data_IF_621168735210
#
_entry.id   IF_621168735210
#
_cell.length_a   1.000
_cell.length_b   1.000
_cell.length_c   1.000
_cell.angle_alpha   90.00
_cell.angle_beta   90.00
_cell.angle_gamma   90.00
#
_symmetry.space_group_name_H-M   'P 1'
#
loop_
_entity.id
_entity.type
_entity.pdbx_description
1 polymer ?
#
# COMPACT_ATOMS: atom_id res chain seq x y z
N UNK A 1 21.55 21.90 -25.20
CA UNK A 1 20.04 21.93 -24.69
C UNK A 1 19.29 22.96 -25.40
N UNK A 2 19.83 24.31 -25.56
CA UNK A 2 19.10 25.31 -25.93
C UNK A 2 18.39 24.58 -27.73
N UNK A 3 19.92 24.42 -28.37
CA UNK A 3 19.43 23.74 -29.76
C UNK A 3 18.28 22.56 -29.67
N UNK A 4 18.33 21.70 -29.10
CA UNK A 4 17.05 20.49 -28.94
C UNK A 4 15.73 20.89 -28.76
N UNK A 5 15.72 21.92 -27.97
CA UNK A 5 14.48 22.93 -27.04
C UNK A 5 13.98 23.72 -28.17
N UNK A 6 14.92 24.16 -29.12
CA UNK A 6 13.85 24.93 -30.42
C UNK A 6 13.42 23.78 -31.44
N UNK A 7 14.00 23.11 -31.43
CA UNK A 7 13.74 21.30 -31.97
C UNK A 7 12.22 21.11 -31.65
N UNK A 8 12.08 20.48 -30.61
CA UNK A 8 11.20 19.88 -29.96
C UNK A 8 9.98 20.97 -29.35
N UNK A 9 10.42 22.20 -29.79
CA UNK A 9 9.24 23.20 -29.54
C UNK A 9 8.56 23.67 -30.84
N UNK A 10 9.06 23.14 -31.79
CA UNK A 10 9.07 23.22 -33.69
C UNK A 10 8.13 22.19 -34.02
N UNK A 11 8.11 20.80 -33.18
CA UNK A 11 7.46 20.02 -33.88
C UNK A 11 5.39 19.84 -32.86
N UNK A 12 4.57 19.91 -33.80
CA UNK A 12 3.04 19.71 -33.30
C UNK A 12 2.74 18.20 -32.99
N UNK A 13 3.90 17.35 -32.20
CA UNK A 13 3.27 16.51 -31.56
C UNK A 13 4.08 15.84 -30.54
N UNK A 14 3.86 14.99 -29.56
CA UNK A 14 4.50 14.74 -28.42
C UNK A 14 6.11 13.63 -29.35
N UNK A 15 6.87 14.36 -28.42
CA UNK A 15 8.11 13.70 -29.48
C UNK A 15 8.42 12.42 -28.08
N UNK A 16 8.82 11.35 -28.20
CA UNK A 16 9.46 10.34 -28.08
C UNK A 16 10.49 10.11 -27.44
N UNK A 17 11.37 9.68 -26.17
CA UNK A 17 12.22 10.21 -25.65
C UNK A 17 13.81 9.48 -26.27
N UNK A 18 13.55 8.82 -27.52
CA UNK A 18 14.49 7.89 -28.44
C UNK A 18 14.71 9.20 -29.41
N UNK A 19 13.76 9.68 -29.94
CA UNK A 19 14.18 11.01 -30.88
C UNK A 19 14.17 12.30 -29.79
N UNK A 20 14.40 12.49 -28.96
CA UNK A 20 15.14 13.44 -28.14
C UNK A 20 16.51 13.07 -28.17
N UNK A 21 16.89 12.00 -27.38
CA UNK A 21 18.29 11.30 -27.85
C UNK A 21 18.96 11.37 -28.90
N UNK A 22 17.75 10.76 -30.16
CA UNK A 22 19.13 11.29 -31.59
C UNK A 22 19.06 12.59 -31.81
N UNK A 23 18.49 13.45 -31.23
CA UNK A 23 18.21 15.16 -31.22
C UNK A 23 19.93 15.77 -30.71
N UNK A 24 19.80 14.92 -29.46
CA UNK A 24 21.15 15.48 -28.46
C UNK A 24 22.32 14.94 -29.28
N UNK A 25 22.52 13.47 -29.46
CA UNK A 25 23.65 13.04 -30.63
C UNK A 25 23.90 13.97 -31.50
N UNK A 26 23.32 13.93 -32.23
CA UNK A 26 22.69 15.02 -34.02
C UNK A 26 23.88 16.23 -32.85
N UNK A 27 23.08 16.62 -32.24
CA UNK A 27 23.30 18.25 -31.78
C UNK A 27 25.05 18.27 -30.69
N UNK A 28 24.96 17.07 -30.51
CA UNK A 28 27.03 17.14 -30.26
C UNK A 28 27.75 16.82 -31.40
N UNK A 29 27.03 16.20 -32.59
CA UNK A 29 27.94 16.14 -33.71
C UNK A 29 28.10 17.24 -34.40
N UNK A 30 27.42 18.14 -34.32
CA UNK A 30 27.40 19.38 -35.44
C UNK A 30 28.02 20.14 -34.52
N UNK A 31 28.21 20.27 -32.92
CA UNK A 31 29.46 21.15 -32.29
C UNK A 31 30.69 20.62 -32.19
N UNK A 32 30.91 19.40 -33.23
CA UNK A 32 32.40 18.97 -33.43
C UNK A 32 32.67 17.92 -32.47
N UNK A 33 31.58 18.22 -31.38
CA UNK A 33 32.05 17.11 -29.86
C UNK A 33 32.50 15.44 -30.05
N UNK A 34 32.86 15.07 -30.66
CA UNK A 34 32.96 13.76 -31.82
C UNK A 34 33.13 12.78 -30.85
N UNK A 35 34.21 13.24 -29.39
CA UNK A 35 34.55 12.06 -28.44
C UNK A 35 33.56 12.10 -27.65
N UNK A 36 32.77 13.52 -26.79
CA UNK A 36 31.39 13.44 -26.37
C UNK A 36 30.37 12.20 -27.01
N UNK A 37 30.11 12.41 -28.23
CA UNK A 37 29.08 11.63 -29.21
C UNK A 37 29.42 10.26 -29.21
N UNK A 38 30.80 9.77 -29.24
CA UNK A 38 31.13 8.48 -28.86
C UNK A 38 30.89 7.96 -27.85
N UNK A 39 30.90 8.71 -26.66
CA UNK A 39 30.73 8.17 -25.21
C UNK A 39 29.10 8.37 -24.84
N UNK A 40 28.47 9.53 -25.84
CA UNK A 40 27.09 9.17 -25.68
C UNK A 40 26.57 8.32 -26.64
N UNK A 41 26.75 7.44 -27.66
CA UNK A 41 26.48 6.84 -28.07
C UNK A 41 26.61 5.56 -27.37
N UNK A 42 28.04 5.39 -26.98
CA UNK A 42 28.08 4.12 -26.27
C UNK A 42 27.38 3.82 -24.91
N UNK A 43 27.04 4.88 -23.93
CA UNK A 43 26.35 4.80 -23.24
C UNK A 43 25.03 4.97 -23.51
N UNK A 44 24.43 4.87 -24.33
CA UNK A 44 23.21 4.83 -24.89
C UNK A 44 23.12 3.47 -25.08
N UNK A 45 23.98 2.56 -26.04
CA UNK A 45 23.88 1.31 -26.79
C UNK A 45 23.71 0.14 -25.15
N UNK A 46 24.62 0.54 -24.25
CA UNK A 46 24.41 -0.09 -22.82
C UNK A 46 23.96 0.17 -22.07
N UNK A 47 22.97 0.99 -21.82
CA UNK A 47 21.39 1.27 -21.99
C UNK A 47 20.19 0.99 -22.63
N UNK A 48 20.44 0.31 -23.94
CA UNK A 48 19.83 -0.35 -24.71
C UNK A 48 19.74 -1.92 -24.37
N UNK A 49 20.97 -2.44 -24.29
CA UNK A 49 21.19 -3.54 -24.03
C UNK A 49 20.86 -4.07 -22.41
N UNK A 50 20.81 -2.93 -22.18
CA UNK A 50 20.41 -3.42 -20.34
C UNK A 50 18.71 -3.57 -19.96
N UNK A 51 18.08 -2.69 -21.02
CA UNK A 51 16.62 -2.72 -21.39
C UNK A 51 16.09 -3.90 -22.13
N UNK A 52 16.54 -4.53 -23.16
CA UNK A 52 16.79 -5.99 -24.02
C UNK A 52 17.13 -6.86 -23.09
N UNK A 53 17.98 -6.77 -22.33
CA UNK A 53 18.68 -8.28 -21.95
C UNK A 53 17.50 -8.55 -21.03
N UNK A 54 17.07 -10.00 -20.45
CA UNK A 54 16.15 -10.39 -19.45
C UNK A 54 15.98 -9.42 -18.35
N UNK A 55 15.43 -8.82 -18.12
CA UNK A 55 15.45 -7.66 -16.84
C UNK A 55 15.34 -8.12 -15.52
N UNK A 56 14.39 -9.12 -15.42
CA UNK A 56 14.31 -10.10 -14.31
C UNK A 56 15.24 -10.50 -13.80
N UNK A 57 15.79 -11.67 -14.24
CA UNK A 57 17.36 -12.04 -14.32
C UNK A 57 18.60 -11.02 -13.46
N UNK A 58 18.54 -9.94 -14.38
CA UNK A 58 19.41 -9.01 -13.71
C UNK A 58 18.93 -8.16 -12.73
N UNK A 59 17.93 -7.78 -12.38
CA UNK A 59 17.08 -7.37 -11.39
C UNK A 59 17.20 -8.15 -10.35
N UNK A 60 16.95 -9.36 -10.31
CA UNK A 60 17.13 -10.51 -9.29
C UNK A 60 18.68 -10.36 -8.74
N UNK A 61 19.51 -10.26 -9.75
CA UNK A 61 21.04 -10.53 -9.49
C UNK A 61 21.77 -9.35 -8.85
N UNK A 62 20.94 -8.50 -9.02
CA UNK A 62 21.11 -6.95 -8.78
C UNK A 62 20.92 -6.50 -6.46
N UNK A 63 19.71 -7.15 -6.93
CA UNK A 63 19.33 -7.33 -5.40
C UNK A 63 19.90 -8.78 -4.68
N UNK A 64 20.42 -9.71 -4.80
CA UNK A 64 21.60 -10.55 -4.12
C UNK A 64 22.36 -9.49 -4.06
N UNK A 65 23.23 -9.26 -5.22
CA UNK A 65 24.77 -8.45 -4.98
C UNK A 65 24.56 -6.94 -3.94
N UNK A 66 23.55 -6.53 -3.58
CA UNK A 66 22.90 -5.20 -3.34
C UNK A 66 23.71 -4.59 -3.88
N UNK A 67 23.46 -4.18 -5.24
CA UNK A 67 24.14 -2.82 -5.95
C UNK A 67 22.34 -2.86 -6.66
N UNK A 68 21.42 -2.80 -6.36
CA UNK A 68 20.17 -2.25 -7.41
C UNK A 68 20.36 -1.21 -6.59
N UNK A 69 20.68 0.14 -6.86
CA UNK A 69 20.69 1.71 -6.52
C UNK A 69 19.09 1.52 -6.52
N UNK A 70 18.10 1.77 -7.04
CA UNK A 70 16.47 1.94 -7.37
C UNK A 70 16.07 1.52 -5.84
N UNK A 71 16.31 0.34 -5.37
CA UNK A 71 16.02 -0.61 -4.34
C UNK A 71 16.35 0.47 -3.15
N UNK A 72 17.63 0.67 -3.16
CA UNK A 72 18.19 1.47 -2.29
C UNK A 72 18.01 2.65 -1.93
N UNK A 73 17.39 3.93 -3.06
CA UNK A 73 16.91 4.94 -3.23
C UNK A 73 14.61 4.89 -2.88
N UNK A 74 14.24 3.65 -2.91
CA UNK A 74 13.10 3.32 -2.07
C UNK A 74 13.02 4.14 -0.85
N UNK A 75 11.62 5.08 -0.92
CA UNK A 75 11.46 5.26 0.19
C UNK A 75 10.23 4.36 0.61
N UNK A 76 11.01 3.32 0.88
CA UNK A 76 9.59 1.99 1.22
C UNK A 76 10.08 2.19 2.74
N UNK A 77 9.14 1.65 3.73
CA UNK A 77 9.75 1.48 5.31
C UNK A 77 10.08 0.01 5.48
N UNK A 78 11.04 -0.32 4.52
CA UNK A 78 11.65 -1.81 4.49
C UNK A 78 13.11 -1.42 4.81
N UNK A 79 13.71 -2.17 5.14
CA UNK A 79 15.36 -1.90 5.18
C UNK A 79 15.71 -3.09 4.01
N UNK A 80 15.94 -2.39 3.02
CA UNK A 80 16.83 -3.72 1.65
C UNK A 80 17.80 -4.08 2.21
N UNK A 81 19.06 -4.62 3.33
CA UNK A 81 19.50 -5.21 3.47
C UNK A 81 19.05 -6.24 4.72
N UNK A 82 18.23 -6.47 4.89
CA UNK A 82 17.15 -7.51 5.35
C UNK A 82 17.10 -8.83 4.11
N UNK A 83 17.04 -10.10 4.75
CA UNK A 83 16.94 -11.33 3.94
C UNK A 83 15.52 -11.10 3.62
N UNK A 84 14.61 -10.93 4.07
CA UNK A 84 13.09 -11.06 4.35
C UNK A 84 12.62 -9.99 3.01
N UNK A 85 13.15 -9.02 3.66
CA UNK A 85 13.31 -7.88 2.82
C UNK A 85 13.36 -7.97 1.14
N UNK A 86 14.73 -8.49 0.79
CA UNK A 86 15.35 -8.83 -0.28
C UNK A 86 14.55 -9.91 -0.80
N UNK A 87 13.67 -11.00 -0.13
CA UNK A 87 13.61 -11.84 -0.39
C UNK A 87 11.76 -11.27 -1.80
N UNK A 88 10.92 -10.27 -0.72
CA UNK A 88 9.80 -9.33 -1.08
C UNK A 88 9.95 -8.86 -2.52
N UNK A 89 11.92 -8.15 -2.32
CA UNK A 89 11.77 -7.56 -3.98
C UNK A 89 12.06 -8.43 -4.92
N UNK A 90 12.71 -9.45 -4.29
CA UNK A 90 12.82 -10.60 -5.45
C UNK A 90 11.44 -11.36 -6.39
N UNK A 91 10.39 -11.46 -5.59
CA UNK A 91 8.97 -11.52 -5.79
C UNK A 91 8.45 -10.67 -6.37
N UNK A 92 8.74 -8.92 -6.33
CA UNK A 92 8.71 -7.49 -6.90
C UNK A 92 8.88 -8.10 -8.04
N UNK A 93 10.33 -8.39 -8.71
CA UNK A 93 10.23 -8.46 -9.91
C UNK A 93 9.78 -9.71 -10.64
N UNK A 94 9.87 -10.72 -10.26
CA UNK A 94 9.14 -11.78 -11.03
C UNK A 94 7.25 -11.03 -11.32
N UNK A 95 7.06 -10.66 -10.44
CA UNK A 95 5.40 -9.67 -10.67
C UNK A 95 5.82 -8.53 -11.48
N UNK A 96 6.59 -8.07 -11.62
CA UNK A 96 7.04 -6.72 -12.79
C UNK A 96 6.77 -7.08 -14.14
N UNK A 97 7.60 -8.64 -14.48
CA UNK A 97 7.65 -9.34 -15.36
C UNK A 97 6.08 -10.18 -15.88
N UNK A 98 5.76 -10.87 -15.00
CA UNK A 98 4.61 -11.23 -15.18
C UNK A 98 3.29 -10.53 -15.26
N UNK A 99 3.42 -9.43 -14.44
CA UNK A 99 2.74 -8.49 -15.25
C UNK A 99 2.69 -7.41 -16.35
N UNK A 100 3.64 -7.52 -16.88
CA UNK A 100 3.82 -7.11 -18.31
C UNK A 100 3.54 -7.79 -19.68
N UNK A 101 3.87 -8.91 -19.34
CA UNK A 101 3.91 -9.76 -20.61
C UNK A 101 2.57 -10.76 -20.41
N UNK A 102 1.86 -10.68 -19.32
CA UNK A 102 0.77 -12.22 -19.25
C UNK A 102 -0.44 -11.46 -18.76
N UNK A 103 -0.77 -10.61 -17.62
CA UNK A 103 -1.75 -10.16 -16.56
C UNK A 103 -1.83 -8.74 -17.38
N UNK A 104 -1.42 -7.60 -17.62
CA UNK A 104 -2.15 -6.75 -18.76
C UNK A 104 -2.22 -6.78 -20.38
N UNK A 105 -3.32 -6.17 -20.69
CA UNK A 105 -3.45 -5.98 -22.13
C UNK A 105 -2.56 -5.56 -22.45
N UNK A 106 -1.95 -5.89 -24.20
CA UNK A 106 -1.02 -5.63 -24.69
C UNK A 106 -1.00 -3.91 -24.65
N UNK A 107 -1.99 -3.11 -25.15
CA UNK A 107 -1.77 -2.13 -24.75
C UNK A 107 -1.87 -1.18 -24.21
N UNK A 108 -1.96 -1.76 -22.55
CA UNK A 108 -1.85 -1.15 -21.46
C UNK A 108 0.00 -0.91 -21.91
N UNK A 109 0.33 -2.27 -21.70
CA UNK A 109 1.97 -2.40 -21.47
C UNK A 109 2.66 -1.60 -22.58
N UNK A 110 2.11 -1.43 -23.70
CA UNK A 110 2.78 -0.63 -24.32
C UNK A 110 2.52 1.02 -24.29
N UNK A 111 1.43 1.73 -23.56
CA UNK A 111 1.56 2.68 -23.63
C UNK A 111 2.50 3.36 -22.40
N UNK A 112 2.27 2.09 -21.12
CA UNK A 112 3.49 2.19 -20.29
C UNK A 112 4.53 1.90 -20.53
N UNK A 113 5.07 1.37 -21.08
CA UNK A 113 6.38 1.62 -21.89
C UNK A 113 6.97 2.91 -22.81
N UNK A 114 5.88 3.23 -23.30
CA UNK A 114 6.14 4.34 -24.46
C UNK A 114 5.71 5.63 -23.01
N UNK A 115 5.84 5.63 -22.01
CA UNK A 115 5.39 6.80 -21.57
C UNK A 115 4.31 7.49 -21.59
N UNK A 116 2.99 6.92 -22.12
CA UNK A 116 1.99 7.37 -22.10
C UNK A 116 1.18 7.77 -21.03
N UNK A 117 0.76 6.43 -20.00
CA UNK A 117 0.52 6.31 -18.88
C UNK A 117 1.60 5.71 -17.87
N UNK A 118 1.56 6.00 -16.70
CA UNK A 118 2.23 4.92 -15.71
C UNK A 118 1.51 4.14 -15.03
N UNK A 119 1.85 2.98 -14.93
CA UNK A 119 1.05 1.64 -14.22
C UNK A 119 1.80 1.23 -13.21
N UNK A 120 1.11 1.96 -12.48
CA UNK A 120 1.75 1.67 -10.77
C UNK A 120 1.93 0.65 -10.26
N UNK A 121 2.70 0.10 -9.16
CA UNK A 121 2.80 -0.96 -7.99
C UNK A 121 2.79 -2.38 -9.30
N UNK A 122 3.49 -2.31 -10.34
CA UNK A 122 3.51 -3.53 -11.28
C UNK A 122 4.09 -4.95 -10.45
N UNK A 123 5.10 -4.41 -9.45
CA UNK A 123 5.76 -5.12 -8.43
C UNK A 123 4.75 -5.69 -7.49
N UNK A 124 3.69 -5.50 -6.83
CA UNK A 124 2.85 -6.07 -6.17
C UNK A 124 1.61 -6.53 -6.59
N UNK A 125 1.05 -5.88 -8.39
CA UNK A 125 0.05 -6.59 -9.09
C UNK A 125 -0.46 -8.15 -8.97
N UNK A 126 0.56 -9.00 -9.14
CA UNK A 126 0.73 -10.44 -9.20
C UNK A 126 0.21 -11.39 -8.28
N UNK A 127 0.71 -10.49 -7.04
CA UNK A 127 -0.31 -10.96 -5.59
C UNK A 127 -1.30 -10.18 -5.47
N UNK A 128 -1.93 -9.50 -6.04
CA UNK A 128 -3.30 -8.85 -5.44
C UNK A 128 -2.86 -8.03 -4.19
N UNK A 129 -1.74 -7.35 -4.46
CA UNK A 129 -1.15 -6.56 -2.64
C UNK A 129 -1.65 -5.03 -2.84
N UNK A 130 -1.88 -4.31 -1.56
CA UNK A 130 -2.32 -3.02 -1.60
C UNK A 130 -1.36 -2.48 -1.51
N UNK A 131 -1.19 -1.33 -1.29
CA UNK A 131 0.16 -0.18 -0.99
C UNK A 131 -0.55 0.49 0.34
N UNK A 132 -1.48 1.38 0.46
CA UNK A 132 -2.03 1.67 1.35
C UNK A 132 -3.11 1.80 1.56
N UNK A 133 -4.10 1.27 2.58
CA UNK A 133 -5.68 1.18 2.86
C UNK A 133 -5.99 2.16 3.38
N UNK A 134 -7.17 2.96 3.27
CA UNK A 134 -8.18 3.64 4.24
C UNK A 134 -9.40 2.61 4.59
N UNK A 135 -9.10 2.11 5.90
CA UNK A 135 -10.58 1.39 6.29
C UNK A 135 -11.51 2.10 6.78
N UNK A 136 -12.43 1.54 6.11
CA UNK A 136 -13.98 1.95 6.40
C UNK A 136 -14.46 1.14 7.81
N UNK A 137 -13.37 1.67 9.05
CA UNK A 137 -14.09 0.72 10.13
C UNK A 137 -15.41 0.80 10.60
N UNK A 138 -16.13 2.45 10.26
CA UNK A 138 -17.41 2.46 10.38
C UNK A 138 -18.32 1.57 10.00
N UNK A 139 -18.18 0.91 8.27
CA UNK A 139 -19.27 0.35 7.47
C UNK A 139 -19.25 -1.07 8.32
N UNK A 140 -17.90 -1.51 8.63
CA UNK A 140 -17.49 -2.66 8.96
C UNK A 140 -18.28 -3.12 10.28
N UNK A 141 -18.17 -2.23 10.95
CA UNK A 141 -18.32 -2.74 12.70
C UNK A 141 -19.78 -2.48 12.90
N UNK A 142 -20.59 -1.57 11.94
CA UNK A 142 -22.06 -1.29 12.13
C UNK A 142 -23.14 -2.49 11.33
N UNK A 143 -22.57 -2.69 10.03
CA UNK A 143 -23.09 -3.83 9.28
C UNK A 143 -22.49 -5.01 9.55
N UNK A 144 -21.18 -5.63 10.01
CA UNK A 144 -20.72 -6.54 9.69
C UNK A 144 -19.94 -6.85 8.57
N UNK A 145 -18.74 -7.53 8.88
CA UNK A 145 -17.70 -8.14 8.08
C UNK A 145 -17.42 -9.45 7.47
N UNK A 146 -16.77 -9.44 6.54
CA UNK A 146 -16.19 -11.20 6.03
C UNK A 146 -14.65 -11.20 6.82
N UNK A 147 -14.36 -11.70 7.67
CA UNK A 147 -12.70 -11.92 7.82
C UNK A 147 -12.04 -13.42 7.16
N UNK A 148 -11.62 -13.61 6.39
CA UNK A 148 -10.63 -14.52 6.08
C UNK A 148 -11.88 -15.54 5.79
N UNK A 149 -13.02 -15.43 4.91
CA UNK A 149 -14.28 -16.27 4.59
C UNK A 149 -15.76 -16.38 5.58
N UNK A 150 -14.90 -15.83 6.59
CA UNK A 150 -16.31 -15.94 8.03
C UNK A 150 -16.77 -14.64 8.31
N UNK A 151 -18.43 -14.93 7.91
CA UNK A 151 -19.23 -13.49 8.52
C UNK A 151 -18.65 -13.28 9.97
N UNK A 152 -18.47 -11.99 10.03
CA UNK A 152 -18.82 -11.38 11.30
C UNK A 152 -19.97 -10.31 11.77
N UNK A 153 -20.69 -10.63 12.52
CA UNK A 153 -21.80 -9.64 12.81
C UNK A 153 -21.35 -8.67 13.32
N UNK A 154 -22.02 -7.60 13.28
CA UNK A 154 -22.06 -6.32 14.62
C UNK A 154 -21.94 -6.80 15.97
N UNK A 155 -20.40 -5.95 16.16
CA UNK A 155 -20.33 -6.31 18.21
C UNK A 155 -21.52 -5.39 18.74
N UNK A 156 -21.52 -6.25 19.52
CA UNK A 156 -22.42 -5.76 20.77
C UNK A 156 -21.96 -5.02 21.84
N UNK A 157 -20.96 -4.66 22.08
CA UNK A 157 -19.80 -4.03 23.16
C UNK A 157 -18.99 -3.92 22.59
N UNK A 158 -18.59 -2.58 23.34
CA UNK A 158 -17.02 -2.29 22.90
C UNK A 158 -15.87 -2.76 23.44
N UNK A 159 -15.60 -3.65 24.27
CA UNK A 159 -14.50 -4.81 24.44
C UNK A 159 -14.88 -5.36 22.77
N UNK A 160 -16.02 -6.16 22.28
CA UNK A 160 -16.02 -6.80 21.24
C UNK A 160 -15.58 -6.33 19.64
N UNK A 161 -15.60 -4.58 19.74
CA UNK A 161 -15.64 -3.65 18.61
C UNK A 161 -14.34 -3.37 18.41
N UNK A 162 -13.32 -3.29 19.49
CA UNK A 162 -12.32 -3.70 19.55
C UNK A 162 -11.40 -4.74 18.95
N UNK A 163 -11.87 -6.10 19.62
CA UNK A 163 -11.40 -7.31 19.25
C UNK A 163 -11.81 -7.49 17.51
N UNK A 164 -12.91 -6.96 17.26
CA UNK A 164 -13.22 -7.04 15.34
C UNK A 164 -12.24 -6.05 15.09
N UNK A 165 -11.89 -4.83 15.92
CA UNK A 165 -11.18 -3.89 15.05
C UNK A 165 -9.82 -4.60 14.97
N UNK A 166 -8.88 -5.33 15.96
CA UNK A 166 -7.84 -5.77 15.82
C UNK A 166 -8.05 -7.12 14.44
N UNK A 167 -8.46 -7.40 14.29
CA UNK A 167 -8.61 -8.93 13.56
C UNK A 167 -8.98 -7.75 12.15
N UNK A 168 -9.68 -7.17 12.02
CA UNK A 168 -9.71 -6.33 10.67
C UNK A 168 -8.11 -5.60 10.30
N UNK A 169 -7.51 -5.06 11.27
CA UNK A 169 -6.22 -4.55 10.77
C UNK A 169 -5.27 -5.83 10.67
N UNK A 170 -5.01 -6.89 11.50
CA UNK A 170 -4.66 -7.90 10.82
C UNK A 170 -4.65 -8.60 9.30
N UNK A 171 -5.82 -8.68 9.52
CA UNK A 171 -6.15 -8.93 7.84
C UNK A 171 -5.85 -7.98 7.12
N UNK A 172 -6.37 -7.36 6.42
CA UNK A 172 -5.71 -5.83 5.98
C UNK A 172 -4.17 -6.04 5.79
N UNK A 173 -3.64 -6.29 6.72
CA UNK A 173 -1.67 -6.18 6.80
C UNK A 173 -1.01 -6.89 6.03
N UNK A 174 -2.14 -8.46 6.58
CA UNK A 174 -1.81 -9.44 5.94
C UNK A 174 -1.89 -9.71 3.71
N UNK A 175 -2.58 -8.57 3.49
CA UNK A 175 -2.87 -8.51 2.24
C UNK A 175 -2.40 -6.97 1.31
N UNK A 176 -1.32 -6.10 2.62
CA UNK A 176 -0.89 -5.32 2.37
C UNK A 176 1.01 -5.16 2.42
N UNK A 177 1.80 -3.99 1.52
CA UNK A 177 2.75 -3.63 1.88
C UNK A 177 3.12 -2.40 2.18
N UNK A 178 1.98 -1.38 2.42
CA UNK A 178 2.42 -0.18 2.89
C UNK A 178 2.05 0.22 4.33
N UNK A 179 0.79 1.30 4.69
CA UNK A 179 0.73 1.73 5.83
C UNK A 179 -0.93 1.75 5.86
N UNK A 180 -1.88 1.34 6.84
CA UNK A 180 -3.17 1.31 6.99
C UNK A 180 -3.80 2.63 7.90
N UNK A 181 -4.76 2.96 7.76
CA UNK A 181 -5.47 4.00 8.17
C UNK A 181 -7.03 3.95 8.82
N UNK A 182 -7.39 4.58 9.98
CA UNK A 182 -8.58 3.82 9.93
C UNK A 182 -8.98 5.10 11.44
N UNK A 183 -10.04 5.81 11.89
CA UNK A 183 -10.67 6.61 13.37
C UNK A 183 -10.95 5.83 14.39
N UNK A 184 -10.07 6.01 15.13
CA UNK A 184 -10.75 5.65 16.66
C UNK A 184 -12.11 6.21 16.87
N UNK A 185 -12.60 7.31 16.51
CA UNK A 185 -13.82 7.68 16.44
C UNK A 185 -15.07 6.93 16.18
N UNK A 186 -14.93 5.69 15.23
CA UNK A 186 -15.53 4.66 14.90
C UNK A 186 -16.23 3.85 15.87
N UNK A 187 -15.20 3.57 16.89
CA UNK A 187 -15.49 2.98 18.34
C UNK A 187 -16.29 3.30 19.32
N UNK A 188 -16.22 4.55 18.96
CA UNK A 188 -17.26 5.63 20.56
C UNK A 188 -18.34 5.02 20.21
N UNK A 189 -19.16 5.05 19.20
CA UNK A 189 -20.62 4.55 19.80
C UNK A 189 -20.82 3.50 20.37
N UNK A 190 -20.12 2.24 20.00
CA UNK A 190 -20.11 0.86 21.35
C UNK A 190 -19.77 1.14 22.39
N UNK A 191 -19.10 2.98 22.89
CA UNK A 191 -19.42 2.83 24.40
C UNK A 191 -20.61 2.91 25.07
N UNK A 192 -21.64 3.52 24.04
CA UNK A 192 -23.01 3.60 24.38
C UNK A 192 -23.24 1.79 24.60
N UNK A 193 -23.23 1.67 23.76
CA UNK A 193 -24.07 -0.15 23.09
C UNK A 193 -23.46 -0.92 24.58
N UNK A 194 -22.35 -0.97 24.98
CA UNK A 194 -21.62 -1.17 25.76
C UNK A 194 -22.53 -1.20 27.56
N UNK A 195 -22.76 0.51 27.65
CA UNK A 195 -23.48 1.02 28.60
C UNK A 195 -25.02 0.54 28.84
N UNK A 196 -25.83 0.20 27.39
CA UNK A 196 -27.17 -0.09 27.66
C UNK A 196 -27.15 -1.58 28.28
N UNK A 197 -26.15 -2.06 27.63
CA UNK A 197 -26.22 -3.33 27.96
C UNK A 197 -25.66 -4.01 29.74
N UNK A 198 -25.00 -2.99 30.08
CA UNK A 198 -24.32 -3.30 31.63
C UNK A 198 -25.10 -3.07 32.28
N UNK A 199 -26.52 -1.62 31.95
CA UNK A 199 -27.12 -1.15 32.24
C UNK A 199 -28.09 -2.30 32.72
N UNK A 200 -28.26 -3.21 31.73
CA UNK A 200 -29.87 -4.31 31.57
C UNK A 200 -29.05 -5.17 32.66
N UNK A 201 -27.94 -5.95 32.69
CA UNK A 201 -27.25 -6.85 33.65
C UNK A 201 -27.15 -6.02 34.70
N UNK A 202 -27.39 -5.24 35.14
CA UNK A 202 -27.15 -4.97 36.57
C UNK A 202 -28.55 -4.45 36.92
N UNK A 203 -29.62 -4.01 36.20
CA UNK A 203 -30.92 -4.22 36.61
C UNK A 203 -31.37 -5.84 36.84
N UNK A 204 -31.27 -6.36 35.80
CA UNK A 204 -31.68 -7.98 36.50
C UNK A 204 -30.84 -9.13 37.29
N UNK A 205 -29.60 -8.49 37.81
CA UNK A 205 -28.93 -8.67 38.66
C UNK A 205 -30.02 -8.49 39.87
N UNK A 206 -29.69 -6.88 39.96
CA UNK A 206 -31.04 -6.35 41.58
C UNK A 206 -31.95 -7.35 41.74
N UNK A 207 -32.77 -7.55 40.47
CA UNK A 207 -34.14 -8.43 40.72
C UNK A 207 -33.76 -9.66 40.70
N UNK A 208 -32.98 -10.01 40.69
CA UNK A 208 -32.60 -11.62 41.07
C UNK A 208 -32.16 -11.92 42.17
N UNK A 209 -31.12 -10.96 42.86
CA UNK A 209 -31.19 -10.56 44.17
C UNK A 209 -31.64 -9.96 45.24
N UNK A 210 -32.69 -9.75 44.95
CA UNK A 210 -33.71 -8.63 45.70
C UNK A 210 -32.72 -7.75 46.32
N UNK A 211 -31.97 -6.95 45.63
CA UNK A 211 -31.11 -5.85 46.60
C UNK A 211 -31.78 -4.01 45.94
N UNK A 212 -32.31 -3.66 46.62
CA UNK A 212 -32.57 -2.55 46.34
C UNK A 212 -31.54 -1.13 45.76
N UNK A 213 -31.23 -0.74 44.69
CA UNK A 213 -29.56 0.27 44.98
C UNK A 213 -30.49 1.66 44.25
N UNK A 214 -30.63 2.35 45.18
CA UNK A 214 -30.72 4.20 44.92
C UNK A 214 -30.19 4.20 42.99
N UNK A 215 -30.87 4.93 42.40
CA UNK A 215 -30.07 5.20 41.19
C UNK A 215 -28.79 5.90 40.98
N UNK A 216 -28.39 7.00 42.26
CA UNK A 216 -27.20 7.07 42.41
C UNK A 216 -25.66 5.70 42.70
N UNK A 217 -26.21 4.68 42.87
CA UNK A 217 -25.29 3.70 43.58
C UNK A 217 -25.66 2.59 42.28
N UNK A 218 -26.55 3.03 41.55
CA UNK A 218 -26.97 1.73 40.08
C UNK A 218 -25.50 2.27 39.34
N UNK A 219 -26.16 3.95 39.20
CA UNK A 219 -25.13 4.76 37.61
C UNK A 219 -23.69 4.42 38.44
N UNK A 220 -22.89 4.32 39.87
CA UNK A 220 -22.00 4.43 40.04
C UNK A 220 -21.68 2.73 39.82
N UNK A 221 -22.29 1.81 39.53
CA UNK A 221 -21.69 0.50 39.67
C UNK A 221 -21.70 0.17 37.76
N UNK A 222 -23.11 0.67 37.21
CA UNK A 222 -23.07 1.16 35.81
C UNK A 222 -21.41 1.69 34.90
N UNK A 223 -21.06 2.51 35.67
CA UNK A 223 -20.02 3.70 35.06
C UNK A 223 -18.96 2.93 35.39
N UNK A 224 -18.55 2.26 36.83
CA UNK A 224 -17.24 1.36 36.87
C UNK A 224 -17.46 0.09 36.10
N UNK A 225 -17.95 -0.51 35.91
CA UNK A 225 -17.86 -1.73 35.11
C UNK A 225 -18.07 -1.63 33.73
N UNK A 226 -18.54 -0.15 33.14
CA UNK A 226 -18.17 0.34 31.70
C UNK A 226 -16.89 1.24 31.77
N UNK A 227 -15.78 1.58 32.82
CA UNK A 227 -14.63 1.92 33.04
C UNK A 227 -13.89 1.13 32.87
N UNK A 228 -14.18 -0.26 33.42
CA UNK A 228 -13.51 -1.68 33.65
C UNK A 228 -13.10 -2.71 31.82
N UNK A 229 -14.74 -2.64 30.91
CA UNK A 229 -14.88 -2.72 29.74
C UNK A 229 -13.82 -2.29 28.73
N UNK A 230 -14.20 -0.67 28.61
CA UNK A 230 -13.05 0.14 27.94
C UNK A 230 -11.56 -0.30 28.56
N UNK A 231 -11.20 -0.23 29.43
CA UNK A 231 -10.10 -0.40 30.14
C UNK A 231 -9.14 -1.52 29.39
N UNK A 232 -10.19 -3.04 29.54
CA UNK A 232 -9.64 -3.99 28.70
C UNK A 232 -9.66 -3.86 27.16
N UNK A 233 -10.83 -3.51 26.78
CA UNK A 233 -10.94 -3.22 24.98
C UNK A 233 -9.43 -2.57 24.44
N UNK A 234 -9.09 -1.52 25.45
CA UNK A 234 -7.85 -0.35 24.37
C UNK A 234 -6.69 -0.95 25.13
N UNK A 235 -6.57 -1.98 26.08
CA UNK A 235 -4.97 -2.88 26.82
C UNK A 235 -4.85 -4.26 25.37
#
# INVERSE_FOLDING_TARGET
GKIVMDQICQSNHATAVEDIQDMVERGIMEMRGYEVAQIYVRYRYKRDMARKANTTDDGILALIDQINEEVKQENSNKNPTINSTQRDYMAGEVSKDLTRRILLPDEITQAHEQGIIHFHDSDYFAQKEHNCDLINLKDMLENGTCISETKIDPPHSFYTACNVTTQIVAQVASNQYGGQSFSLGHLAPFVQVSRDKITEEVMKERDEVGVNYSDEQLKMIVERRLRDEITRGIQ
#
